data_IF_363290053444
#
_entry.id   IF_363290053444
#
_cell.length_a   1.000
_cell.length_b   1.000
_cell.length_c   1.000
_cell.angle_alpha   90.00
_cell.angle_beta   90.00
_cell.angle_gamma   90.00
#
_symmetry.space_group_name_H-M   'P 1'
#
loop_
_entity.id
_entity.type
_entity.pdbx_description
1 polymer ?
#
# COMPACT_ATOMS: atom_id res chain seq x y z
N UNK A 1 10.07 -23.41 20.29
CA UNK A 1 9.16 -22.28 18.77
C UNK A 1 9.84 -21.17 18.13
N UNK A 2 10.56 -20.80 19.08
CA UNK A 2 11.59 -19.62 18.01
C UNK A 2 12.61 -20.13 17.40
N UNK A 3 13.18 -21.52 17.53
CA UNK A 3 14.55 -22.23 16.86
C UNK A 3 13.43 -23.73 15.67
N UNK A 4 12.15 -23.19 15.74
CA UNK A 4 11.44 -23.96 14.23
C UNK A 4 11.55 -23.38 12.78
N UNK A 5 11.25 -21.63 13.45
CA UNK A 5 11.30 -20.87 12.80
C UNK A 5 12.78 -19.95 12.28
N UNK A 6 13.36 -19.73 13.20
CA UNK A 6 14.66 -19.27 13.31
C UNK A 6 15.75 -20.10 13.46
N UNK A 7 16.79 -19.59 12.31
CA UNK A 7 17.52 -20.73 12.50
C UNK A 7 18.85 -20.28 14.01
N UNK A 8 19.20 -18.92 13.68
CA UNK A 8 19.93 -18.23 15.03
C UNK A 8 19.80 -16.99 15.31
N UNK A 9 20.17 -16.32 16.17
CA UNK A 9 19.61 -14.58 16.62
C UNK A 9 19.28 -13.67 14.99
N UNK A 10 20.61 -13.89 14.58
CA UNK A 10 21.25 -12.95 13.32
C UNK A 10 19.64 -13.22 12.28
N UNK A 11 19.77 -14.26 12.32
CA UNK A 11 17.95 -14.93 11.37
C UNK A 11 16.60 -13.98 11.87
N UNK A 12 16.65 -13.88 13.15
CA UNK A 12 15.56 -12.73 13.87
C UNK A 12 15.85 -11.40 13.74
N UNK A 13 17.03 -10.79 13.95
CA UNK A 13 17.43 -9.30 13.22
C UNK A 13 17.02 -8.96 11.98
N UNK A 14 17.57 -9.84 11.05
CA UNK A 14 17.31 -10.13 9.37
C UNK A 14 15.85 -9.90 9.19
N UNK A 15 14.99 -10.82 9.75
CA UNK A 15 13.70 -10.87 9.51
C UNK A 15 12.95 -9.52 10.18
N UNK A 16 13.17 -9.11 11.01
CA UNK A 16 12.58 -8.17 11.68
C UNK A 16 12.57 -6.65 10.99
N UNK A 17 14.13 -6.51 10.62
CA UNK A 17 14.68 -5.40 9.67
C UNK A 17 13.95 -5.55 8.03
N UNK A 18 13.16 -6.95 7.65
CA UNK A 18 12.70 -6.86 6.71
C UNK A 18 11.33 -6.89 6.58
N UNK A 19 10.75 -7.39 7.35
CA UNK A 19 9.32 -6.53 8.02
C UNK A 19 8.87 -5.08 8.16
N UNK A 20 10.42 -4.38 9.02
CA UNK A 20 10.35 -2.69 9.45
C UNK A 20 10.34 -2.29 7.88
N UNK A 21 11.01 -2.74 6.67
CA UNK A 21 10.98 -2.12 5.20
C UNK A 21 9.42 -2.25 4.70
N UNK A 22 8.61 -3.59 4.96
CA UNK A 22 7.71 -4.31 4.13
C UNK A 22 6.57 -3.08 4.78
N UNK A 23 6.78 -2.81 6.31
CA UNK A 23 5.79 -2.05 6.98
C UNK A 23 5.51 -0.54 6.57
N UNK A 24 6.91 0.22 6.61
CA UNK A 24 7.29 0.93 5.79
C UNK A 24 6.61 1.15 4.51
N UNK A 25 7.04 0.49 4.11
CA UNK A 25 6.09 0.60 2.19
C UNK A 25 4.70 0.37 1.86
N UNK A 26 3.99 -0.73 2.82
CA UNK A 26 3.30 -0.98 3.01
C UNK A 26 2.18 0.50 3.35
N UNK A 27 2.60 1.12 4.08
CA UNK A 27 2.46 2.81 4.88
C UNK A 27 2.41 3.39 3.21
N UNK A 28 3.51 3.47 2.73
CA UNK A 28 3.66 4.66 1.93
C UNK A 28 2.88 4.26 0.47
N UNK A 29 2.31 3.32 0.44
CA UNK A 29 0.93 2.54 -0.45
C UNK A 29 -0.20 3.47 -0.09
N UNK A 30 -0.34 3.67 0.80
CA UNK A 30 -1.57 3.75 1.97
C UNK A 30 -2.61 2.20 2.27
N UNK A 31 -1.88 1.36 2.61
CA UNK A 31 -2.28 0.17 3.04
C UNK A 31 -2.61 0.24 4.24
N UNK A 32 -1.81 0.58 4.62
CA UNK A 32 -1.69 1.15 6.72
C UNK A 32 -1.82 2.72 6.66
N UNK A 33 -2.38 2.66 7.93
CA UNK A 33 -2.88 4.24 8.50
C UNK A 33 -1.29 4.16 9.62
N UNK A 34 -0.80 5.31 9.80
CA UNK A 34 0.24 6.28 10.25
C UNK A 34 -0.69 6.09 12.24
N UNK A 35 0.16 6.19 12.53
CA UNK A 35 -0.48 6.61 14.91
C UNK A 35 -0.99 7.47 14.54
N UNK A 36 -1.34 8.66 14.06
CA UNK A 36 -2.22 9.68 13.72
C UNK A 36 -3.79 9.30 12.95
N UNK A 37 -3.59 8.14 12.33
CA UNK A 37 -4.62 7.59 11.75
C UNK A 37 -4.22 8.65 9.74
N UNK A 38 -3.67 8.67 10.02
CA UNK A 38 -3.45 9.41 8.42
C UNK A 38 -2.85 8.15 7.08
N UNK A 39 -3.29 8.55 6.09
CA UNK A 39 -2.87 7.56 4.78
C UNK A 39 -2.06 8.57 3.71
N UNK A 40 -0.88 7.16 3.68
CA UNK A 40 -0.06 8.23 3.13
C UNK A 40 0.21 7.54 1.82
N UNK A 41 0.37 8.28 0.17
CA UNK A 41 0.50 7.88 -0.80
C UNK A 41 2.13 8.45 -1.45
N UNK A 42 2.97 7.48 -1.12
CA UNK A 42 4.66 7.60 -1.27
C UNK A 42 5.00 6.26 -2.39
N UNK A 43 4.54 6.88 -3.61
CA UNK A 43 5.27 5.69 -4.60
C UNK A 43 6.52 5.63 -4.51
N UNK A 44 7.09 6.86 -4.83
CA UNK A 44 8.76 6.75 -4.45
C UNK A 44 9.50 6.10 -3.08
N UNK A 45 8.88 6.24 -1.98
CA UNK A 45 9.62 5.54 -0.84
C UNK A 45 8.99 4.23 -1.15
N UNK A 46 8.41 3.78 -1.78
CA UNK A 46 7.62 2.25 -1.70
C UNK A 46 8.71 1.90 -2.45
N UNK A 47 8.82 2.35 -3.55
CA UNK A 47 10.28 1.80 -4.48
C UNK A 47 11.53 2.14 -4.56
N UNK A 48 11.76 3.07 -3.57
CA UNK A 48 13.03 3.06 -2.60
C UNK A 48 13.24 1.65 -1.74
N UNK A 49 12.14 1.30 -1.26
CA UNK A 49 11.87 0.60 -0.08
C UNK A 49 12.42 -1.33 -0.75
N UNK A 50 11.87 -1.33 -1.54
CA UNK A 50 11.64 -2.57 -2.66
C UNK A 50 12.84 -2.76 -2.92
N UNK A 51 13.79 -1.62 -3.79
CA UNK A 51 15.17 -1.47 -4.45
C UNK A 51 16.04 -2.18 -3.49
N UNK A 52 15.95 -1.55 -1.93
CA UNK A 52 16.40 -1.84 -0.96
C UNK A 52 16.50 -2.84 -0.82
N UNK A 53 15.51 -4.13 -0.64
CA UNK A 53 15.32 -5.30 -0.16
C UNK A 53 15.79 -6.26 -1.47
N UNK A 54 15.49 -5.55 -2.70
CA UNK A 54 16.28 -6.41 -3.73
C UNK A 54 18.07 -6.15 -3.57
N UNK A 55 18.57 -5.27 -3.08
CA UNK A 55 19.96 -4.77 -3.06
C UNK A 55 20.33 -5.75 -1.83
N UNK A 56 19.52 -5.63 -0.47
CA UNK A 56 20.29 -6.62 0.63
C UNK A 56 20.38 -7.99 -0.06
N UNK A 57 18.87 -8.60 -0.83
CA UNK A 57 18.79 -9.73 -1.75
C UNK A 57 20.93 -10.24 -2.26
N UNK A 58 20.56 -9.27 -3.22
CA UNK A 58 21.69 -9.46 -3.83
C UNK A 58 23.14 -9.58 -2.97
N UNK A 59 23.46 -8.30 -1.72
CA UNK A 59 24.72 -8.23 -1.31
C UNK A 59 24.49 -9.35 -0.33
N UNK A 60 23.55 -10.44 0.00
CA UNK A 60 23.68 -11.13 1.18
C UNK A 60 23.60 -12.12 0.54
N UNK A 61 23.32 -12.77 -0.94
CA UNK A 61 23.90 -13.82 -1.80
C UNK A 61 24.58 -14.86 -1.37
N UNK A 62 24.28 -16.22 -0.95
CA UNK A 62 25.49 -16.87 -0.44
C UNK A 62 25.45 -17.26 1.16
N UNK A 63 25.34 -16.20 1.63
CA UNK A 63 24.93 -15.78 3.09
C UNK A 63 23.68 -16.43 3.64
N UNK A 64 22.64 -16.41 2.94
CA UNK A 64 21.19 -16.35 3.35
C UNK A 64 21.13 -17.91 3.33
N UNK A 65 20.01 -18.54 4.32
CA UNK A 65 19.46 -19.87 4.45
C UNK A 65 18.65 -19.77 3.50
N UNK A 66 17.69 -21.37 3.43
CA UNK A 66 16.76 -21.65 2.63
C UNK A 66 15.64 -20.80 3.15
N UNK A 67 15.56 -20.72 4.53
CA UNK A 67 14.35 -19.90 4.85
C UNK A 67 14.00 -18.37 4.67
N UNK A 68 14.98 -18.35 4.91
CA UNK A 68 15.77 -16.68 4.88
C UNK A 68 15.25 -16.05 3.42
N UNK A 69 16.22 -16.95 2.01
CA UNK A 69 16.06 -17.09 1.24
C UNK A 69 14.34 -16.64 0.55
N UNK A 70 13.32 -17.68 1.05
CA UNK A 70 12.18 -17.96 0.71
C UNK A 70 11.50 -16.65 1.27
N UNK A 71 11.69 -16.28 2.67
CA UNK A 71 10.77 -15.42 3.40
C UNK A 71 11.40 -13.89 2.53
N UNK A 72 12.35 -13.90 2.20
CA UNK A 72 12.97 -12.64 1.53
C UNK A 72 12.30 -12.24 -0.05
N UNK A 73 12.40 -13.55 -0.95
CA UNK A 73 11.42 -13.08 -1.99
C UNK A 73 10.02 -13.43 -1.92
N UNK A 74 9.36 -13.97 -0.79
CA UNK A 74 8.19 -13.43 -0.83
C UNK A 74 7.52 -12.30 -0.74
N UNK A 75 8.17 -11.66 0.22
CA UNK A 75 8.05 -10.55 0.69
C UNK A 75 8.45 -9.36 -0.37
N UNK A 76 9.40 -9.53 -1.45
CA UNK A 76 9.88 -8.47 -2.18
C UNK A 76 8.53 -8.78 -3.42
N UNK A 77 8.28 -10.00 -3.72
CA UNK A 77 7.01 -10.18 -4.74
C UNK A 77 6.00 -9.77 -4.61
N UNK A 78 5.52 -9.85 -2.87
CA UNK A 78 4.22 -9.22 -2.29
C UNK A 78 4.16 -7.91 -2.95
N UNK A 79 5.64 -6.83 -2.48
CA UNK A 79 5.31 -6.02 -2.36
C UNK A 79 5.47 -5.25 -3.94
N UNK A 80 6.09 -5.78 -4.77
CA UNK A 80 5.90 -5.55 -6.41
C UNK A 80 4.51 -5.88 -6.44
N UNK A 81 3.68 -6.78 -6.54
CA UNK A 81 2.58 -7.02 -6.60
C UNK A 81 1.42 -5.82 -6.40
N UNK A 82 1.87 -5.67 -4.93
CA UNK A 82 0.98 -4.14 -4.55
C UNK A 82 1.37 -2.96 -5.21
N UNK A 83 2.69 -2.63 -5.41
CA UNK A 83 3.11 -1.68 -5.95
C UNK A 83 2.54 -1.30 -7.05
N UNK A 84 2.65 -2.38 -8.07
CA UNK A 84 1.92 -2.24 -9.69
C UNK A 84 0.45 -1.60 -9.73
N UNK A 85 -0.46 -2.45 -8.27
CA UNK A 85 -1.36 -1.90 -7.84
C UNK A 85 -2.20 -0.77 -7.63
N UNK A 86 -0.68 -0.27 -6.93
CA UNK A 86 -1.07 0.99 -6.54
C UNK A 86 -1.76 2.19 -7.02
N UNK A 87 -1.05 2.88 -8.00
CA UNK A 87 -1.69 3.65 -8.63
C UNK A 87 -3.58 3.59 -9.09
N UNK A 88 -3.67 2.32 -9.42
CA UNK A 88 -5.29 2.18 -9.43
C UNK A 88 -5.97 2.09 -8.31
N UNK A 89 -5.50 1.97 -7.53
CA UNK A 89 -5.90 1.99 -6.09
C UNK A 89 -6.10 3.37 -5.51
N UNK A 90 -4.89 3.94 -5.77
CA UNK A 90 -4.89 5.86 -4.98
C UNK A 90 -5.94 6.12 -6.12
N UNK A 91 -5.94 6.24 -7.45
CA UNK A 91 -7.25 6.97 -8.49
C UNK A 91 -8.35 6.48 -7.61
N UNK A 92 -8.93 5.30 -7.64
CA UNK A 92 -10.46 4.67 -7.20
C UNK A 92 -10.61 5.71 -5.95
N UNK A 93 -9.61 5.35 -4.58
CA UNK A 93 -9.80 6.37 -3.64
C UNK A 93 -9.93 8.02 -3.75
N UNK A 94 -9.31 8.42 -4.73
CA UNK A 94 -9.33 9.72 -5.46
C UNK A 94 -10.83 10.57 -5.46
N UNK A 95 -11.31 9.56 -6.64
CA UNK A 95 -12.59 9.46 -7.32
C UNK A 95 -14.07 9.19 -6.12
N UNK A 96 -13.74 8.36 -5.29
CA UNK A 96 -14.81 8.00 -4.30
C UNK A 96 -14.37 9.46 -3.24
N UNK A 97 -13.57 10.13 -2.83
CA UNK A 97 -13.69 11.61 -2.08
C UNK A 97 -14.14 12.25 -2.75
N UNK A 98 -14.02 12.51 -3.84
CA UNK A 98 -14.48 13.33 -4.99
C UNK A 98 -16.20 13.75 -5.51
N UNK A 99 -16.60 11.90 -5.32
CA UNK A 99 -17.77 11.78 -5.63
C UNK A 99 -18.40 12.51 -4.27
N UNK A 100 -18.02 12.12 -2.77
CA UNK A 100 -18.49 12.26 -1.74
C UNK A 100 -18.97 13.38 -1.54
N UNK A 101 -17.60 14.31 -1.76
CA UNK A 101 -17.71 15.98 -1.42
C UNK A 101 -18.87 16.47 -2.18
N UNK A 102 -18.87 16.05 -3.83
CA UNK A 102 -19.67 16.48 -4.64
C UNK A 102 -21.12 16.50 -3.80
N UNK A 103 -22.00 15.37 -3.76
CA UNK A 103 -23.04 15.05 -2.66
C UNK A 103 -22.93 16.48 -1.61
N UNK A 104 -21.85 16.28 -0.90
CA UNK A 104 -22.01 17.43 0.48
C UNK A 104 -22.11 18.39 -0.20
N UNK A 105 -21.60 19.37 -1.28
CA UNK A 105 -21.96 20.30 -1.88
C UNK A 105 -23.67 20.26 -2.44
N UNK A 106 -23.62 19.45 -3.01
CA UNK A 106 -25.02 19.55 -3.86
C UNK A 106 -25.90 19.31 -2.01
N UNK A 107 -26.00 18.96 -1.30
CA UNK A 107 -27.15 19.58 -0.17
C UNK A 107 -27.06 20.34 0.40
N UNK A 108 -25.84 21.57 0.44
CA UNK A 108 -25.60 22.68 1.43
C UNK A 108 -25.50 23.90 0.71
N UNK A 109 -25.30 23.69 -0.82
CA UNK A 109 -25.90 24.50 -2.07
C UNK A 109 -27.04 23.64 -2.82
N UNK A 110 -28.74 23.63 -2.79
CA UNK A 110 -29.52 23.55 -3.61
C UNK A 110 -29.46 23.57 -4.99
N UNK A 111 -29.11 25.32 -5.34
CA UNK A 111 -29.52 25.93 -6.40
C UNK A 111 -28.67 25.45 -7.93
N UNK A 112 -27.09 24.55 -7.45
CA UNK A 112 -26.63 23.79 -8.53
C UNK A 112 -27.04 22.49 -9.28
N UNK A 113 -27.75 22.02 -8.10
CA UNK A 113 -28.29 20.34 -9.14
C UNK A 113 -28.55 20.35 -10.52
N UNK A 114 -28.45 19.33 -10.95
CA UNK A 114 -29.02 19.26 -12.28
C UNK A 114 -30.08 19.52 -12.42
N UNK A 115 -31.21 20.34 -12.93
CA UNK A 115 -32.39 20.23 -12.98
C UNK A 115 -33.21 19.36 -13.66
N UNK A 116 -33.50 18.28 -12.62
CA UNK A 116 -34.90 17.47 -13.51
C UNK A 116 -35.76 17.86 -14.40
N UNK A 117 -35.32 18.11 -15.60
CA UNK A 117 -36.12 18.25 -16.62
C UNK A 117 -37.83 17.37 -16.98
N UNK A 118 -38.93 17.61 -15.72
CA UNK A 118 -40.05 17.03 -15.85
C UNK A 118 -40.26 16.95 -17.51
N UNK A 119 -39.92 16.38 -18.60
CA UNK A 119 -40.82 16.05 -19.36
C UNK A 119 -42.41 15.77 -19.00
N UNK A 120 -43.20 16.92 -19.05
CA UNK A 120 -44.44 15.99 -19.05
C UNK A 120 -45.39 15.22 -20.48
N UNK A 121 -45.58 14.04 -20.62
CA UNK A 121 -46.15 13.22 -21.04
C UNK A 121 -47.23 13.40 -20.51
N UNK A 122 -47.75 14.47 -21.43
CA UNK A 122 -49.54 14.66 -21.33
C UNK A 122 -49.88 14.93 -22.87
N UNK A 123 -50.56 13.40 -23.04
CA UNK A 123 -51.30 13.50 -24.86
C UNK A 123 -50.69 14.39 -26.21
#
# INVERSE_FOLDING_TARGET
MEKEFFDDESSIHLFQLVHMLQRSAMMHMGLLQDSEGRVHYNLGETKAAIDTLNMLKQKMAGNLTEKESTMLNGIISELQLQFVKAPARQRALEDQVAETEAVRETFTNPQDGPSEILIDEEE
#
